data_IF_233885583512
#
_entry.id   IF_233885583512
#
_cell.length_a   1.000
_cell.length_b   1.000
_cell.length_c   1.000
_cell.angle_alpha   90.00
_cell.angle_beta   90.00
_cell.angle_gamma   90.00
#
_symmetry.space_group_name_H-M   'P 1'
#
loop_
_entity.id
_entity.type
_entity.pdbx_description
1 polymer ?
#
# COMPACT_ATOMS: atom_id res chain seq x y z
N UNK A 1 -15.43 9.84 2.43
CA UNK A 1 -16.37 8.93 2.19
C UNK A 1 -15.21 7.68 2.51
N UNK A 2 -15.72 6.62 3.34
CA UNK A 2 -14.79 5.57 3.04
C UNK A 2 -14.31 4.76 1.86
N UNK A 3 -13.71 4.36 1.53
CA UNK A 3 -13.16 3.45 0.21
C UNK A 3 -14.26 2.26 -0.02
N UNK A 4 -14.68 2.20 -1.30
CA UNK A 4 -15.16 0.99 -1.52
C UNK A 4 -13.98 -0.23 -2.98
N UNK A 5 -14.42 -1.63 -2.77
CA UNK A 5 -13.50 -2.42 -3.34
C UNK A 5 -14.53 -3.22 -4.34
N UNK A 6 -14.28 -3.62 -5.72
CA UNK A 6 -15.17 -4.42 -6.14
C UNK A 6 -13.83 -5.56 -6.86
N UNK A 7 -14.55 -6.69 -7.07
CA UNK A 7 -14.08 -7.67 -8.21
C UNK A 7 -14.02 -6.90 -9.65
N UNK A 8 -12.69 -7.58 -9.79
CA UNK A 8 -12.09 -6.84 -11.64
C UNK A 8 -13.19 -7.89 -12.25
N UNK A 9 -13.86 -8.87 -12.11
CA UNK A 9 -14.81 -9.50 -13.09
C UNK A 9 -16.52 -8.98 -12.56
N UNK A 10 -16.45 -8.32 -11.74
CA UNK A 10 -18.02 -8.04 -11.37
C UNK A 10 -18.02 -6.48 -10.92
N UNK A 11 -17.51 -5.48 -11.80
CA UNK A 11 -17.04 -4.31 -11.56
C UNK A 11 -18.30 -3.13 -10.46
N UNK A 12 -19.59 -3.59 -11.00
CA UNK A 12 -21.06 -3.44 -10.19
C UNK A 12 -21.21 -3.63 -8.65
N UNK A 13 -20.13 -4.43 -8.27
CA UNK A 13 -20.64 -5.06 -6.85
C UNK A 13 -19.20 -5.03 -5.88
N UNK A 14 -19.95 -3.92 -5.09
CA UNK A 14 -19.17 -3.33 -4.13
C UNK A 14 -19.21 -3.92 -2.65
N UNK A 15 -17.75 -3.64 -1.61
CA UNK A 15 -17.69 -4.37 -0.66
C UNK A 15 -17.27 -3.19 -0.27
N UNK A 16 -17.11 -3.60 1.31
CA UNK A 16 -15.95 -2.75 2.06
C UNK A 16 -14.73 -3.15 2.24
N UNK A 17 -13.14 -2.34 3.15
CA UNK A 17 -12.04 -2.93 3.40
C UNK A 17 -12.03 -4.03 3.89
N UNK A 18 -12.78 -3.93 5.40
CA UNK A 18 -12.97 -4.99 5.73
C UNK A 18 -13.22 -6.93 5.26
N UNK A 19 -14.36 -6.41 4.68
CA UNK A 19 -15.06 -7.64 3.76
C UNK A 19 -13.46 -7.86 2.49
N UNK A 20 -13.16 -7.20 1.96
CA UNK A 20 -12.03 -7.21 1.05
C UNK A 20 -11.06 -7.95 1.48
N UNK A 21 -10.02 -7.87 2.97
CA UNK A 21 -9.12 -7.79 3.35
C UNK A 21 -9.16 -9.82 3.95
N UNK A 22 -10.51 -9.66 4.45
CA UNK A 22 -10.76 -10.65 4.82
C UNK A 22 -11.14 -12.05 4.72
N UNK A 23 -11.79 -11.38 3.26
CA UNK A 23 -12.17 -12.94 2.06
C UNK A 23 -10.80 -12.97 1.12
N UNK A 24 -10.17 -11.98 0.96
CA UNK A 24 -9.02 -12.00 0.52
C UNK A 24 -9.10 -12.56 -1.00
N UNK A 25 -10.53 -13.04 -1.77
CA UNK A 25 -10.33 -13.28 -2.79
C UNK A 25 -11.88 -13.06 -3.37
N UNK A 26 -12.51 -12.40 -4.52
CA UNK A 26 -14.22 -12.47 -4.66
C UNK A 26 -14.50 -14.13 -4.86
N UNK A 27 -15.29 -14.56 -4.82
CA UNK A 27 -16.02 -15.49 -5.18
C UNK A 27 -16.38 -16.00 -7.13
N UNK A 28 -16.23 -15.10 -7.40
CA UNK A 28 -15.79 -14.91 -9.05
C UNK A 28 -14.64 -15.63 -9.09
N UNK A 29 -13.44 -15.46 -8.57
CA UNK A 29 -11.93 -15.60 -9.06
C UNK A 29 -11.38 -14.20 -9.56
N UNK A 30 -11.54 -13.04 -9.42
CA UNK A 30 -11.26 -11.98 -9.93
C UNK A 30 -10.35 -11.33 -8.37
N UNK A 31 -9.89 -9.75 -8.62
CA UNK A 31 -9.29 -9.52 -7.40
C UNK A 31 -9.90 -7.78 -7.07
N UNK A 32 -10.26 -8.06 -5.84
CA UNK A 32 -10.47 -7.04 -5.34
C UNK A 32 -10.02 -5.59 -5.93
N UNK A 33 -9.78 -4.19 -6.04
CA UNK A 33 -9.72 -3.53 -6.21
C UNK A 33 -10.39 -1.84 -6.33
N UNK A 34 -9.87 -1.07 -5.74
CA UNK A 34 -9.98 -0.23 -4.92
C UNK A 34 -11.25 1.04 -5.76
N UNK A 35 -12.49 1.23 -5.90
CA UNK A 35 -13.25 1.89 -6.51
C UNK A 35 -12.57 3.12 -7.24
N UNK A 36 -12.08 3.62 -6.46
CA UNK A 36 -11.51 5.04 -7.33
C UNK A 36 -10.43 5.26 -6.38
N UNK A 37 -8.83 5.60 -6.89
CA UNK A 37 -7.58 6.28 -6.19
C UNK A 37 -7.31 7.36 -6.73
N UNK A 38 -7.49 8.53 -5.50
CA UNK A 38 -6.94 9.94 -5.92
C UNK A 38 -5.80 10.01 -6.19
N UNK A 39 -5.59 10.89 -6.81
CA UNK A 39 -4.42 11.30 -7.60
C UNK A 39 -3.42 12.11 -6.09
N UNK A 40 -2.22 11.98 -5.65
CA UNK A 40 -0.99 12.57 -5.27
C UNK A 40 -1.23 14.01 -5.36
N UNK A 41 -1.96 14.85 -4.25
CA UNK A 41 -1.62 16.37 -4.25
C UNK A 41 -0.20 17.02 -5.06
N UNK A 42 -0.36 17.88 -5.40
CA UNK A 42 0.49 18.67 -5.98
C UNK A 42 2.25 18.36 -5.03
N UNK A 43 1.89 19.53 -3.83
CA UNK A 43 2.58 19.76 -3.00
C UNK A 43 3.20 18.51 -2.17
N UNK A 44 2.70 16.65 -2.85
CA UNK A 44 3.47 16.05 -2.86
C UNK A 44 4.95 15.67 -3.61
N UNK A 45 4.70 15.89 -4.86
CA UNK A 45 5.33 16.19 -6.03
C UNK A 45 6.69 17.13 -5.77
N UNK A 46 6.07 18.08 -5.05
CA UNK A 46 7.11 19.41 -5.23
C UNK A 46 8.12 18.57 -3.91
N UNK A 47 8.05 18.10 -2.74
CA UNK A 47 8.47 17.71 -1.42
C UNK A 47 9.28 16.49 -1.39
N UNK A 48 8.67 15.15 -1.91
CA UNK A 48 8.70 13.88 -2.59
C UNK A 48 9.92 13.11 -2.29
N UNK A 49 11.29 14.14 -2.55
CA UNK A 49 12.80 13.56 -2.47
C UNK A 49 13.25 13.78 -0.96
N UNK A 50 12.82 14.59 -0.30
CA UNK A 50 13.18 14.82 0.98
C UNK A 50 12.46 14.32 1.93
N UNK A 51 11.56 13.03 1.85
CA UNK A 51 10.31 12.36 2.44
C UNK A 51 10.86 10.95 2.49
N UNK A 52 10.99 10.48 3.58
CA UNK A 52 11.04 8.78 4.04
C UNK A 52 10.46 8.02 3.29
N UNK A 53 11.14 6.43 2.85
CA UNK A 53 9.56 5.49 2.34
C UNK A 53 9.07 5.32 3.04
N UNK A 54 8.70 5.40 4.61
CA UNK A 54 7.68 5.37 4.94
C UNK A 54 6.83 6.58 4.83
N UNK A 55 6.92 7.53 4.66
CA UNK A 55 6.39 9.18 4.59
C UNK A 55 5.27 8.64 3.04
N UNK A 56 6.64 8.31 1.99
CA UNK A 56 6.10 8.01 1.12
C UNK A 56 4.63 7.13 0.80
N UNK A 57 5.07 6.05 1.73
CA UNK A 57 3.85 4.65 1.62
C UNK A 57 2.80 5.34 2.69
N UNK A 58 2.78 6.23 3.31
CA UNK A 58 1.96 6.85 4.45
C UNK A 58 1.09 7.72 3.20
N UNK A 59 1.46 8.26 2.14
CA UNK A 59 0.90 9.18 1.28
C UNK A 59 -0.15 8.36 0.50
N UNK A 60 0.98 7.55 -0.24
CA UNK A 60 0.09 6.32 -1.60
C UNK A 60 -1.22 5.94 -0.80
N UNK A 61 -0.86 5.23 0.81
CA UNK A 61 -1.55 4.38 1.42
C UNK A 61 -2.81 5.79 2.00
N UNK A 62 -3.03 6.70 2.21
CA UNK A 62 -3.63 7.54 1.80
C UNK A 62 -4.85 7.73 0.53
N UNK A 63 -4.28 7.74 -0.23
CA UNK A 63 -5.12 7.11 -1.78
C UNK A 63 -6.23 6.41 -1.57
N UNK A 64 -5.19 5.28 -1.61
CA UNK A 64 -5.86 3.71 -1.71
C UNK A 64 -6.73 3.33 -0.27
N UNK A 65 -6.54 3.94 0.44
CA UNK A 65 -7.99 3.43 2.06
C UNK A 65 -8.61 4.78 2.36
N UNK A 66 -8.46 5.76 1.70
CA UNK A 66 -9.40 7.04 1.99
C UNK A 66 -9.53 6.92 3.50
N UNK A 67 -10.52 6.98 3.78
CA UNK A 67 -11.39 7.03 5.25
C UNK A 67 -11.82 6.08 5.61
N UNK A 68 -11.32 4.86 5.18
CA UNK A 68 -11.60 3.49 5.68
C UNK A 68 -10.74 3.69 6.87
N UNK A 69 -9.73 3.40 7.24
CA UNK A 69 -8.61 3.59 8.10
C UNK A 69 -8.76 5.07 8.74
N UNK A 70 -8.46 5.43 9.95
CA UNK A 70 -8.29 6.25 10.47
C UNK A 70 -6.84 6.30 10.69
N UNK A 71 -6.90 8.36 9.97
CA UNK A 71 -5.43 8.19 9.60
C UNK A 71 -4.29 8.02 10.45
N UNK A 72 -4.09 8.50 11.73
CA UNK A 72 -3.44 8.08 13.03
C UNK A 72 -3.17 6.83 12.89
N UNK A 73 -3.82 5.36 12.71
CA UNK A 73 -3.99 4.28 12.49
C UNK A 73 -3.45 4.13 11.26
N UNK A 74 -3.45 4.45 10.26
CA UNK A 74 -3.12 4.18 8.90
C UNK A 74 -1.63 4.66 8.79
N UNK A 75 -1.13 6.00 9.30
CA UNK A 75 0.17 6.24 9.50
C UNK A 75 1.11 5.20 10.22
N UNK A 76 0.35 4.63 11.97
CA UNK A 76 1.30 3.67 12.26
C UNK A 76 1.42 2.34 11.28
N UNK A 77 0.47 1.87 10.80
CA UNK A 77 0.69 0.39 9.92
C UNK A 77 1.75 0.69 9.28
N UNK A 78 1.72 1.77 8.41
CA UNK A 78 2.61 2.24 7.09
C UNK A 78 4.08 2.01 7.80
N UNK A 79 4.26 2.92 8.90
CA UNK A 79 5.60 3.16 9.50
C UNK A 79 6.14 1.81 9.91
N UNK A 80 5.54 0.78 10.30
CA UNK A 80 5.57 -0.09 11.55
C UNK A 80 6.00 -1.49 9.87
N UNK A 81 5.32 -1.34 9.21
CA UNK A 81 5.94 -2.26 8.00
C UNK A 81 6.90 -1.95 7.21
N UNK A 82 6.85 -1.04 6.80
CA UNK A 82 8.32 -0.37 5.65
C UNK A 82 9.42 0.18 6.70
N UNK A 83 9.96 -0.31 7.90
CA UNK A 83 10.54 0.51 8.42
C UNK A 83 12.20 -0.59 7.92
N UNK A 84 12.45 -0.97 6.84
CA UNK A 84 13.39 -1.02 6.52
C UNK A 84 13.88 -0.75 5.18
N UNK A 85 15.38 -0.69 4.90
CA UNK A 85 15.59 0.10 3.16
C UNK A 85 15.29 -0.71 2.37
N UNK A 86 15.05 0.29 0.80
CA UNK A 86 14.77 -0.13 -0.37
C UNK A 86 15.40 0.60 -1.36
N UNK A 87 17.00 0.79 -0.82
CA UNK A 87 17.50 1.19 -1.87
C UNK A 87 17.68 1.18 -3.15
N UNK A 88 17.91 2.06 -4.07
CA UNK A 88 18.31 1.53 -5.79
C UNK A 88 19.79 1.80 -5.20
N UNK A 89 20.52 0.70 -6.31
CA UNK A 89 22.07 0.29 -6.64
C UNK A 89 21.85 0.03 -7.75
N UNK A 90 23.33 1.24 -8.21
CA UNK A 90 23.55 1.65 -9.57
C UNK A 90 25.08 0.13 -10.09
N UNK A 91 24.43 -0.79 -11.02
CA UNK A 91 25.14 -1.65 -11.69
C UNK A 91 25.83 -1.07 -12.64
N UNK A 92 25.51 0.17 -13.66
CA UNK A 92 26.00 0.64 -14.78
C UNK A 92 25.29 2.07 -14.97
N UNK A 93 26.10 2.54 -15.93
CA UNK A 93 25.48 4.29 -16.12
C UNK A 93 24.02 4.55 -15.75
N UNK A 94 23.26 2.85 -17.23
CA UNK A 94 21.70 3.28 -17.08
C UNK A 94 21.04 2.25 -16.43
N UNK A 95 21.59 1.13 -15.56
CA UNK A 95 20.98 -0.03 -15.13
C UNK A 95 20.55 0.16 -13.50
N UNK A 96 19.97 0.14 -12.87
CA UNK A 96 19.77 0.38 -11.44
C UNK A 96 19.03 -0.78 -10.88
N UNK A 97 19.32 -1.54 -9.69
CA UNK A 97 18.38 -2.49 -8.85
C UNK A 97 17.48 -1.71 -8.00
N UNK A 98 15.96 -1.98 -7.84
CA UNK A 98 15.42 -1.54 -6.74
C UNK A 98 15.90 -2.80 -5.72
N UNK A 99 16.78 -3.01 -4.74
CA UNK A 99 16.83 -3.92 -3.54
C UNK A 99 15.79 -4.08 -2.58
N UNK A 100 14.61 -5.15 -2.98
CA UNK A 100 13.40 -5.53 -1.97
C UNK A 100 14.05 -6.26 -0.97
N UNK A 101 14.97 -6.76 -0.70
CA UNK A 101 15.05 -7.92 0.15
C UNK A 101 15.41 -7.50 1.56
N UNK A 102 15.52 -6.23 1.88
CA UNK A 102 16.48 -5.72 3.33
C UNK A 102 15.52 -5.83 4.65
N UNK A 103 14.39 -6.74 4.44
CA UNK A 103 12.97 -6.84 5.67
C UNK A 103 13.76 -7.87 6.00
N UNK A 104 13.14 -8.53 7.24
CA UNK A 104 13.32 -9.60 8.38
C UNK A 104 13.65 -10.52 8.11
N UNK A 105 13.01 -11.05 6.40
CA UNK A 105 12.79 -12.81 6.16
C UNK A 105 13.31 -12.77 4.64
N UNK A 106 14.04 -11.30 4.93
CA UNK A 106 15.11 -11.29 3.85
C UNK A 106 14.65 -10.83 1.84
N UNK A 107 13.07 -11.28 1.90
CA UNK A 107 11.92 -11.27 0.85
C UNK A 107 11.26 -10.07 0.37
N UNK A 108 10.97 -9.81 -0.61
CA UNK A 108 10.02 -9.16 -1.36
C UNK A 108 8.94 -8.38 -0.09
N UNK A 109 8.28 -9.88 0.12
CA UNK A 109 7.18 -10.02 0.89
C UNK A 109 7.03 -9.81 1.92
N UNK A 110 8.14 -9.12 2.30
CA UNK A 110 8.13 -8.27 3.83
C UNK A 110 6.93 -7.17 3.76
N UNK A 111 7.10 -6.87 2.65
CA UNK A 111 6.83 -5.23 2.98
C UNK A 111 4.94 -5.42 3.09
N UNK A 112 4.64 -5.87 1.80
CA UNK A 112 3.08 -6.53 2.15
C UNK A 112 2.28 -7.39 2.60
N UNK A 113 3.32 -8.54 3.32
CA UNK A 113 2.72 -9.53 4.95
C UNK A 113 2.59 -8.31 5.86
N UNK A 114 3.71 -7.93 6.23
CA UNK A 114 3.69 -6.77 7.07
C UNK A 114 2.39 -5.36 7.19
N UNK A 115 2.72 -5.21 5.88
CA UNK A 115 1.34 -4.10 5.99
C UNK A 115 -0.13 -5.19 6.27
N UNK A 116 0.34 -6.04 5.88
CA UNK A 116 -1.49 -7.05 6.00
C UNK A 116 -1.85 -7.27 7.59
N UNK A 117 -1.04 -7.77 7.90
CA UNK A 117 -1.02 -8.28 9.01
C UNK A 117 -1.21 -7.57 10.38
N UNK A 118 -0.74 -5.69 10.33
CA UNK A 118 -1.14 -4.38 10.58
C UNK A 118 -2.58 -4.24 10.35
N UNK A 119 -2.92 -4.34 9.41
CA UNK A 119 -4.24 -4.23 8.89
C UNK A 119 -5.23 -4.97 9.29
N UNK A 120 -4.84 -6.23 9.02
CA UNK A 120 -5.47 -7.52 9.94
C UNK A 120 -6.09 -7.52 11.64
N UNK A 121 -4.98 -6.61 12.26
CA UNK A 121 -5.04 -6.73 13.93
C UNK A 121 -5.37 -5.38 14.17
N UNK A 122 -5.85 -4.32 13.24
CA UNK A 122 -6.38 -3.20 13.37
C UNK A 122 -7.85 -3.41 13.87
#
# INVERSE_FOLDING_TARGET
MPQKFYSTKSPGQFVDLKEAVLRSLPSDNGLYMPEYIDPLPAHFWENWRDLSLPEIGFEVAKMIFRDSVPEKQLEKIVHQSANFPAPLVTLKEREHILELFHGPTLAFKDFGARFMARLMGW
#
